data_IF_981830727230
#
_entry.id   IF_981830727230
#
_cell.length_a   1.000
_cell.length_b   1.000
_cell.length_c   1.000
_cell.angle_alpha   90.00
_cell.angle_beta   90.00
_cell.angle_gamma   90.00
#
_symmetry.space_group_name_H-M   'P 1'
#
loop_
_entity.id
_entity.type
_entity.pdbx_description
1 polymer ?
#
# COMPACT_ATOMS: atom_id res chain seq x y z
N UNK A 1 -15.94 23.22 -3.59
CA UNK A 1 -15.00 22.55 -3.88
C UNK A 1 -14.77 21.38 -2.59
N UNK A 2 -14.83 20.45 -2.68
CA UNK A 2 -14.68 19.37 -1.31
C UNK A 2 -13.36 18.91 -1.36
N UNK A 3 -12.70 19.45 -0.01
CA UNK A 3 -11.25 18.99 0.15
C UNK A 3 -11.36 17.99 0.65
N UNK A 4 -10.36 16.84 0.39
CA UNK A 4 -10.24 15.67 0.76
C UNK A 4 -9.51 15.46 1.77
N UNK A 5 -10.30 14.71 2.85
CA UNK A 5 -10.15 14.89 4.66
C UNK A 5 -8.91 13.73 4.54
N UNK A 6 -8.12 13.45 4.72
CA UNK A 6 -7.19 12.61 4.76
C UNK A 6 -6.58 12.60 6.26
N UNK A 7 -7.10 11.80 7.52
CA UNK A 7 -6.60 11.36 8.27
C UNK A 7 -4.91 11.40 8.55
N UNK A 8 -4.00 12.39 9.16
CA UNK A 8 -2.97 12.25 9.43
C UNK A 8 -2.43 11.82 10.86
N UNK A 9 -1.72 10.97 11.42
CA UNK A 9 -1.20 10.98 12.55
C UNK A 9 -0.20 12.06 13.44
N UNK A 10 -0.53 12.29 14.10
CA UNK A 10 -0.22 13.65 15.12
C UNK A 10 0.99 13.77 14.82
N UNK A 11 2.14 12.39 14.76
CA UNK A 11 3.25 12.81 14.87
C UNK A 11 4.17 13.27 13.34
N UNK A 12 3.33 13.33 12.12
CA UNK A 12 3.65 13.79 11.21
C UNK A 12 2.72 15.16 10.92
N UNK A 13 1.95 15.83 12.04
CA UNK A 13 1.93 17.24 11.93
C UNK A 13 2.62 18.08 11.30
N UNK A 14 3.86 18.27 12.16
CA UNK A 14 5.18 18.91 11.60
C UNK A 14 5.51 19.13 10.00
N UNK A 15 5.00 17.67 9.68
CA UNK A 15 5.52 17.64 7.98
C UNK A 15 4.55 18.71 7.59
N UNK A 16 3.42 18.50 7.96
CA UNK A 16 2.37 19.66 7.04
C UNK A 16 2.56 21.32 6.95
N UNK A 17 3.98 21.58 7.66
CA UNK A 17 4.01 23.03 7.66
C UNK A 17 5.29 22.92 6.66
N UNK A 18 5.13 24.18 5.85
CA UNK A 18 6.08 24.24 4.89
C UNK A 18 7.92 24.12 5.50
N UNK A 19 8.03 23.78 4.82
CA UNK A 19 9.94 23.37 5.55
C UNK A 19 10.84 23.03 4.24
N UNK A 20 12.26 24.18 4.52
CA UNK A 20 12.93 23.77 3.35
C UNK A 20 13.74 22.19 2.95
N UNK A 21 13.72 21.41 3.96
CA UNK A 21 13.84 20.03 3.95
C UNK A 21 13.09 19.00 5.06
N UNK A 22 12.33 18.04 4.61
CA UNK A 22 11.27 17.31 5.09
C UNK A 22 12.31 15.73 5.19
N UNK A 23 12.17 15.19 6.47
CA UNK A 23 12.69 13.87 6.70
C UNK A 23 12.09 12.85 7.80
N UNK A 24 12.19 11.68 7.73
CA UNK A 24 11.26 10.87 8.72
C UNK A 24 12.59 9.71 8.36
N UNK A 25 12.64 8.88 9.61
CA UNK A 25 13.04 7.95 9.73
C UNK A 25 12.46 6.89 10.70
N UNK A 26 12.50 5.35 10.41
CA UNK A 26 11.72 4.57 11.30
C UNK A 26 12.08 3.33 10.42
N UNK A 27 11.38 2.33 11.21
CA UNK A 27 11.89 1.13 10.64
C UNK A 27 11.00 0.33 9.76
N UNK A 28 10.49 -0.54 9.21
CA UNK A 28 9.28 -1.46 8.72
C UNK A 28 7.93 -1.18 9.38
N UNK A 29 7.18 -0.77 8.47
CA UNK A 29 5.68 -0.67 9.31
C UNK A 29 5.31 0.59 9.56
N UNK A 30 6.36 1.51 9.85
CA UNK A 30 6.09 2.87 10.39
C UNK A 30 5.35 4.01 9.83
N UNK A 31 5.02 3.54 8.89
CA UNK A 31 3.70 4.61 7.73
C UNK A 31 4.97 5.73 7.21
N UNK A 32 5.98 5.98 7.28
CA UNK A 32 6.84 6.87 6.71
C UNK A 32 6.69 6.97 5.31
N UNK A 33 6.44 6.18 3.95
CA UNK A 33 6.53 5.71 2.84
C UNK A 33 4.76 6.49 2.24
N UNK A 34 4.10 5.77 3.11
CA UNK A 34 2.68 6.09 2.88
C UNK A 34 2.26 7.81 3.20
N UNK A 35 2.83 8.29 4.35
CA UNK A 35 2.52 9.84 4.45
C UNK A 35 3.60 10.83 3.67
N UNK A 36 4.27 9.89 3.04
CA UNK A 36 5.46 11.31 1.97
C UNK A 36 4.24 10.97 0.94
N UNK A 37 4.04 9.53 0.22
CA UNK A 37 2.97 9.94 -1.11
C UNK A 37 1.80 10.12 -0.69
N UNK A 38 1.13 9.68 0.12
CA UNK A 38 -0.23 9.79 -0.17
C UNK A 38 -0.75 11.62 0.86
N UNK A 39 -0.24 11.90 2.05
CA UNK A 39 -0.45 12.60 2.98
C UNK A 39 0.78 14.47 1.97
N UNK A 40 1.62 14.05 1.47
CA UNK A 40 2.28 15.15 1.08
C UNK A 40 2.80 15.21 -0.27
N UNK A 41 2.05 14.47 -0.91
CA UNK A 41 2.28 14.21 -2.14
C UNK A 41 3.31 14.06 -3.24
N UNK A 42 4.50 14.23 -2.42
CA UNK A 42 5.98 14.38 -2.65
C UNK A 42 6.85 13.00 -3.32
N UNK A 43 5.75 12.00 -3.26
CA UNK A 43 5.74 10.85 -4.23
C UNK A 43 5.86 10.88 -5.73
N UNK A 44 6.55 10.59 -6.24
CA UNK A 44 6.85 10.09 -8.04
C UNK A 44 6.58 8.70 -8.39
N UNK A 45 5.71 8.24 -7.09
CA UNK A 45 5.44 6.68 -7.52
C UNK A 45 4.37 6.80 -7.81
N UNK A 46 3.40 5.68 -8.66
CA UNK A 46 2.53 5.52 -8.85
C UNK A 46 1.71 4.91 -7.63
N UNK A 47 0.21 5.35 -6.98
CA UNK A 47 -0.08 4.88 -6.19
C UNK A 47 -0.27 3.13 -5.91
N UNK A 48 0.01 2.56 -4.79
CA UNK A 48 0.36 1.02 -4.69
C UNK A 48 -0.94 0.44 -5.21
N UNK A 49 -2.07 1.18 -5.92
CA UNK A 49 -3.37 0.69 -6.69
C UNK A 49 -3.17 0.95 -8.23
N UNK A 50 -1.67 0.80 -8.63
CA UNK A 50 -1.18 0.88 -9.94
C UNK A 50 -1.16 -0.85 -10.80
N UNK A 51 -0.24 -0.68 -12.03
CA UNK A 51 -0.20 -1.93 -12.28
C UNK A 51 0.15 -3.23 -11.73
N UNK A 52 1.43 -2.43 -10.94
CA UNK A 52 1.96 -3.72 -10.04
C UNK A 52 1.04 -4.26 -9.24
N UNK A 53 0.79 -3.32 -8.54
CA UNK A 53 -0.54 -4.27 -7.82
C UNK A 53 -1.78 -5.26 -7.81
N UNK A 54 -2.01 -4.88 -9.35
CA UNK A 54 -3.19 -5.69 -9.85
C UNK A 54 -2.07 -6.87 -10.46
N UNK A 55 -1.14 -6.83 -10.92
CA UNK A 55 -0.37 -8.12 -11.46
C UNK A 55 0.20 -8.90 -10.35
N UNK A 56 0.23 -8.46 -9.40
CA UNK A 56 0.68 -9.14 -7.76
C UNK A 56 -0.62 -9.29 -7.30
N UNK A 57 -1.45 -8.97 -7.39
CA UNK A 57 -3.11 -9.79 -6.63
C UNK A 57 -2.94 -10.97 -8.06
N UNK A 58 -3.11 -10.88 -9.05
CA UNK A 58 -3.39 -11.90 -10.01
C UNK A 58 -2.49 -13.29 -9.75
N UNK A 59 -0.48 -12.79 -9.45
CA UNK A 59 -0.11 -13.71 -9.27
C UNK A 59 -0.55 -14.45 -8.41
N UNK A 60 -0.72 -14.47 -7.18
CA UNK A 60 -1.00 -14.69 -5.60
C UNK A 60 -2.86 -15.21 -5.84
N UNK A 61 -3.46 -14.41 -6.60
CA UNK A 61 -4.86 -15.13 -6.42
C UNK A 61 -4.75 -16.54 -7.55
N UNK A 62 -3.70 -16.41 -8.89
CA UNK A 62 -3.41 -17.31 -9.38
C UNK A 62 -2.73 -19.04 -8.59
N UNK A 63 -1.89 -18.84 -7.55
CA UNK A 63 -1.00 -19.63 -7.10
C UNK A 63 -2.51 -20.17 -5.68
N UNK A 64 -2.70 -19.61 -5.10
CA UNK A 64 -4.04 -19.72 -4.41
C UNK A 64 -5.04 -20.67 -4.77
N UNK A 65 -5.90 -20.04 -6.38
CA UNK A 65 -6.22 -20.82 -6.75
C UNK A 65 -6.10 -22.72 -7.56
N UNK A 66 -4.99 -22.31 -7.85
CA UNK A 66 -4.80 -23.65 -8.44
C UNK A 66 -3.98 -24.84 -7.05
N UNK A 67 -4.11 -23.84 -5.99
CA UNK A 67 -4.00 -25.36 -4.95
C UNK A 67 -5.12 -25.66 -4.07
N UNK A 68 -6.07 -24.46 -4.08
CA UNK A 68 -7.29 -25.07 -3.77
C UNK A 68 -8.23 -25.89 -4.74
N UNK A 69 -8.00 -26.07 -5.88
CA UNK A 69 -8.55 -26.71 -7.13
C UNK A 69 -7.43 -28.23 -7.02
N UNK A 70 -6.59 -28.06 -6.60
CA UNK A 70 -5.89 -29.81 -6.44
C UNK A 70 -6.10 -30.39 -4.76
N UNK A 71 -6.58 -29.59 -4.05
CA UNK A 71 -6.58 -29.83 -2.82
C UNK A 71 -8.38 -30.51 -2.72
N UNK A 72 -9.06 -30.08 -3.91
CA UNK A 72 -10.65 -30.35 -3.59
C UNK A 72 -10.88 -31.44 -4.78
N UNK A 73 -10.05 -31.72 -5.67
CA UNK A 73 -9.58 -32.69 -6.53
C UNK A 73 -9.28 -33.91 -6.40
N UNK A 74 -8.37 -33.57 -5.18
CA UNK A 74 -7.75 -34.93 -4.35
C UNK A 74 -8.78 -35.50 -3.31
N UNK A 75 -9.80 -34.49 -3.38
CA UNK A 75 -10.94 -35.06 -2.15
C UNK A 75 -12.06 -36.04 -3.01
N UNK A 76 -12.39 -35.05 -3.93
CA UNK A 76 -13.18 -36.04 -4.93
C UNK A 76 -13.13 -37.01 -5.75
N UNK A 77 -11.95 -37.45 -5.99
CA UNK A 77 -11.12 -38.67 -6.23
C UNK A 77 -10.77 -39.93 -5.32
N UNK A 78 -11.66 -39.52 -3.68
CA UNK A 78 -11.27 -40.36 -2.85
C UNK A 78 -12.68 -40.80 -2.47
#
# INVERSE_FOLDING_TARGET
MSILKIPTAKIFEPLLKPARYKGVYGGRGSGKLLVWDKVLGLGSTDALAGFAAITANLVVSFYFAKRGFENVARIIKR
#
